data_IF_730228497243
#
_entry.id   IF_730228497243
#
_cell.length_a   1.000
_cell.length_b   1.000
_cell.length_c   1.000
_cell.angle_alpha   90.00
_cell.angle_beta   90.00
_cell.angle_gamma   90.00
#
_symmetry.space_group_name_H-M   'P 1'
#
loop_
_entity.id
_entity.type
_entity.pdbx_description
1 polymer ?
#
# COMPACT_ATOMS: atom_id res chain seq x y z
N UNK A 1 7.50 2.46 -12.94
CA UNK A 1 6.49 2.61 -11.59
C UNK A 1 6.99 3.68 -10.70
N UNK A 2 8.09 3.48 -9.83
CA UNK A 2 8.39 4.11 -8.96
C UNK A 2 8.27 6.05 -9.46
N UNK A 3 9.19 6.21 -10.90
CA UNK A 3 8.37 7.82 -11.34
C UNK A 3 7.16 8.16 -11.00
N UNK A 4 5.89 7.25 -11.73
CA UNK A 4 4.74 7.54 -11.74
C UNK A 4 4.18 8.13 -10.36
N UNK A 5 5.08 7.48 -8.89
CA UNK A 5 4.23 7.45 -7.67
C UNK A 5 5.12 8.12 -7.10
N UNK A 6 6.17 9.05 -7.12
CA UNK A 6 7.48 9.55 -6.82
C UNK A 6 6.77 11.13 -6.88
N UNK A 7 6.15 11.67 -7.06
CA UNK A 7 5.09 12.50 -6.52
C UNK A 7 4.73 12.94 -5.55
N UNK A 8 4.17 11.34 -4.84
CA UNK A 8 3.07 11.07 -4.07
C UNK A 8 3.50 10.00 -2.88
N UNK A 9 4.71 10.18 -2.87
CA UNK A 9 5.61 9.49 -1.76
C UNK A 9 5.46 10.13 -0.79
N UNK A 10 4.22 11.25 -0.18
CA UNK A 10 4.00 11.62 0.93
C UNK A 10 2.84 10.95 1.57
N UNK A 11 2.28 10.39 0.64
CA UNK A 11 0.97 9.37 1.23
C UNK A 11 0.80 8.04 0.50
N UNK A 12 1.47 7.53 -0.59
CA UNK A 12 1.93 6.47 -0.99
C UNK A 12 3.84 6.11 -1.09
N UNK A 13 3.54 4.63 -0.39
CA UNK A 13 4.63 3.73 -0.55
C UNK A 13 4.64 2.69 -1.71
N UNK A 14 5.94 2.97 -2.91
CA UNK A 14 5.46 1.62 -3.69
C UNK A 14 6.86 0.70 -3.55
N UNK A 15 6.63 -0.71 -3.38
CA UNK A 15 7.76 -1.16 -3.63
C UNK A 15 7.39 -2.35 -4.12
N UNK A 16 8.06 -2.57 -5.85
CA UNK A 16 7.97 -2.70 -6.70
C UNK A 16 6.71 -3.15 -7.44
N UNK A 17 5.73 -4.33 -7.23
CA UNK A 17 4.62 -4.54 -7.10
C UNK A 17 3.82 -4.07 -6.18
N UNK A 18 3.87 -4.08 -4.98
CA UNK A 18 3.15 -3.68 -3.66
C UNK A 18 3.26 -2.18 -3.70
N UNK A 19 1.87 -1.70 -3.33
CA UNK A 19 1.27 0.04 -3.43
C UNK A 19 0.44 0.00 -1.90
N UNK A 20 1.11 0.30 -0.89
CA UNK A 20 0.97 0.86 0.35
C UNK A 20 -0.08 2.38 0.31
N UNK A 21 -0.77 2.61 0.49
CA UNK A 21 -1.56 3.92 0.23
C UNK A 21 -1.98 4.06 2.32
N UNK A 22 -1.29 5.32 2.68
CA UNK A 22 -1.54 5.61 4.32
C UNK A 22 -1.75 6.71 4.42
N UNK A 23 -2.67 7.10 5.58
CA UNK A 23 -3.56 8.45 6.11
C UNK A 23 -3.76 8.31 7.39
N UNK A 24 -3.79 10.04 8.01
CA UNK A 24 -4.31 10.06 9.42
C UNK A 24 -6.01 10.06 9.47
N UNK A 25 -6.53 10.08 8.49
CA UNK A 25 -8.05 10.60 8.83
C UNK A 25 -8.82 9.75 7.45
N UNK A 26 -9.78 9.11 7.70
CA UNK A 26 -10.46 8.84 6.48
C UNK A 26 -10.94 9.53 5.26
N UNK A 27 -11.13 10.62 5.14
CA UNK A 27 -11.60 11.74 4.64
C UNK A 27 -10.01 11.84 3.58
N UNK A 28 -9.48 12.16 4.30
CA UNK A 28 -7.71 12.32 3.65
C UNK A 28 -7.64 10.67 3.04
N UNK A 29 -8.00 9.55 3.14
CA UNK A 29 -7.43 8.31 2.49
C UNK A 29 -8.28 8.39 1.76
N UNK A 30 -9.66 8.59 1.48
CA UNK A 30 -10.54 8.56 0.19
C UNK A 30 -9.69 9.79 -0.67
N UNK A 31 -9.64 10.77 -0.42
CA UNK A 31 -8.72 11.60 -1.23
C UNK A 31 -7.53 11.24 -2.37
N UNK A 32 -6.94 9.97 -1.39
CA UNK A 32 -5.37 9.59 -1.46
C UNK A 32 -6.06 8.59 -2.53
N UNK A 33 -7.15 7.61 -2.36
CA UNK A 33 -7.17 6.54 -3.08
C UNK A 33 -7.95 7.31 -4.62
N UNK A 34 -8.58 8.08 -4.47
CA UNK A 34 -9.10 8.79 -5.85
C UNK A 34 -8.11 9.54 -6.43
N UNK A 35 -6.75 10.15 -5.86
CA UNK A 35 -5.60 10.12 -6.32
C UNK A 35 -4.90 8.86 -7.24
N UNK A 36 -4.69 8.11 -6.38
CA UNK A 36 -4.17 6.95 -6.89
C UNK A 36 -4.91 6.10 -7.67
N UNK A 37 -6.41 6.11 -7.84
CA UNK A 37 -7.13 5.49 -9.40
C UNK A 37 -6.69 6.12 -10.55
N UNK A 38 -6.84 7.79 -10.51
CA UNK A 38 -6.35 8.42 -11.51
C UNK A 38 -4.98 8.21 -11.80
N UNK A 39 -4.26 8.37 -11.25
CA UNK A 39 -2.79 7.79 -11.93
C UNK A 39 -2.21 6.53 -12.23
N UNK A 40 -3.49 5.52 -11.76
CA UNK A 40 -3.11 4.29 -12.16
C UNK A 40 -4.19 4.20 -13.68
N UNK A 41 -5.03 4.21 -14.23
CA UNK A 41 -6.24 4.72 -15.35
C UNK A 41 -4.67 5.57 -16.41
N UNK A 42 -4.49 6.54 -15.84
CA UNK A 42 -3.41 7.62 -16.78
C UNK A 42 -1.67 6.42 -17.28
N UNK A 43 -1.28 5.74 -16.29
CA UNK A 43 -0.29 5.39 -16.49
C UNK A 43 -0.50 3.83 -17.40
N UNK A 44 -1.86 3.56 -17.28
CA UNK A 44 -2.08 2.04 -18.03
C UNK A 44 -1.64 0.88 -17.34
N UNK A 45 -1.59 1.45 -15.88
CA UNK A 45 -1.49 0.17 -14.90
C UNK A 45 -2.69 -1.03 -14.79
N UNK A 46 -2.90 -2.14 -14.42
CA UNK A 46 -3.62 -2.91 -14.07
C UNK A 46 -3.73 -3.25 -12.43
N UNK A 47 -4.61 -2.73 -11.57
CA UNK A 47 -4.57 -3.40 -10.20
C UNK A 47 -5.75 -4.61 -10.16
N UNK A 48 -5.37 -5.51 -9.48
CA UNK A 48 -6.17 -6.78 -8.95
C UNK A 48 -7.28 -6.61 -7.57
N UNK A 49 -8.25 -6.05 -8.24
CA UNK A 49 -9.40 -5.74 -7.28
C UNK A 49 -9.54 -7.26 -5.64
N UNK A 50 -8.90 -8.43 -6.68
CA UNK A 50 -8.94 -9.25 -5.40
C UNK A 50 -7.60 -9.49 -4.47
N UNK A 51 -6.79 -8.39 -4.78
CA UNK A 51 -5.33 -8.39 -4.10
C UNK A 51 -5.39 -6.87 -2.90
N UNK A 52 -6.38 -5.81 -3.45
CA UNK A 52 -6.73 -4.98 -2.78
C UNK A 52 -7.30 -5.40 -1.59
N UNK A 53 -6.48 -4.38 -0.49
CA UNK A 53 -7.42 -4.54 0.63
C UNK A 53 -7.78 -3.00 1.36
N UNK A 54 -8.51 -2.50 1.42
CA UNK A 54 -8.54 -1.04 1.56
C UNK A 54 -9.38 -0.73 3.12
N UNK A 55 -9.09 0.26 3.58
CA UNK A 55 -9.55 0.88 4.99
C UNK A 55 -9.58 -0.12 6.24
N UNK A 56 -7.90 -0.65 6.51
CA UNK A 56 -7.50 -1.28 6.93
C UNK A 56 -7.00 -0.82 8.10
N UNK A 57 -7.28 -1.29 9.29
CA UNK A 57 -5.90 -0.84 10.70
C UNK A 57 -4.86 -1.14 10.71
N UNK A 58 -4.80 -2.44 10.36
CA UNK A 58 -4.07 -3.55 10.43
C UNK A 58 -3.84 -4.12 9.05
N UNK A 59 -1.83 -4.23 8.46
CA UNK A 59 -2.21 -4.46 7.48
C UNK A 59 -0.63 -5.41 7.47
N UNK A 60 -0.47 -6.15 6.53
CA UNK A 60 0.82 -6.69 6.02
C UNK A 60 1.36 -6.27 4.53
N UNK A 61 2.30 -6.06 5.11
CA UNK A 61 3.23 -5.36 3.72
C UNK A 61 4.60 -5.80 3.46
N UNK A 62 5.25 -6.18 2.83
CA UNK A 62 6.38 -6.92 2.36
C UNK A 62 7.29 -7.80 3.49
N UNK A 63 6.52 -8.55 4.46
CA UNK A 63 6.52 -9.71 5.40
C UNK A 63 6.54 -8.92 6.94
N UNK A 64 6.36 -7.45 6.91
CA UNK A 64 5.97 -6.58 7.72
C UNK A 64 4.30 -6.53 8.28
N UNK A 65 4.21 -6.93 9.55
CA UNK A 65 2.63 -6.36 10.08
C UNK A 65 3.03 -5.03 10.49
N UNK A 66 2.12 -4.14 10.19
CA UNK A 66 2.32 -2.48 10.34
C UNK A 66 0.45 -2.72 11.03
N UNK A 67 0.79 -1.66 12.10
CA UNK A 67 -0.57 -1.51 13.07
C UNK A 67 0.24 -0.30 14.35
N UNK A 68 -0.70 0.90 13.91
CA UNK A 68 -0.77 1.82 15.04
C UNK A 68 0.73 2.24 15.28
N UNK A 69 1.41 2.43 14.27
CA UNK A 69 2.57 3.16 14.42
C UNK A 69 3.80 1.96 14.77
N UNK A 70 3.16 0.88 14.73
CA UNK A 70 4.47 0.12 15.13
C UNK A 70 4.63 -0.93 13.76
N UNK A 71 5.65 -1.69 13.31
CA UNK A 71 6.22 -2.44 12.27
C UNK A 71 6.86 -4.07 13.33
N UNK A 72 6.35 -4.97 12.65
CA UNK A 72 6.93 -5.63 13.31
C UNK A 72 7.10 -7.00 12.31
N UNK A 73 8.32 -7.61 12.22
CA UNK A 73 8.70 -8.34 11.06
C UNK A 73 7.81 -9.56 11.59
N UNK A 74 6.99 -10.14 10.56
CA UNK A 74 6.66 -11.56 10.87
C UNK A 74 7.29 -12.80 10.38
N UNK A 75 7.10 -13.02 11.90
CA UNK A 75 7.83 -14.41 11.88
C UNK A 75 7.54 -15.96 10.77
N UNK A 76 7.91 -15.63 9.66
CA UNK A 76 8.05 -16.99 9.03
C UNK A 76 8.42 -18.01 9.80
N UNK A 77 7.92 -19.30 9.72
CA UNK A 77 7.90 -20.36 10.37
C UNK A 77 9.27 -20.87 9.08
N UNK A 78 10.19 -20.88 9.75
CA UNK A 78 11.42 -21.36 8.97
C UNK A 78 10.98 -23.40 8.81
N UNK A 79 10.46 -23.42 7.91
CA UNK A 79 10.12 -25.18 7.47
C UNK A 79 11.52 -25.61 7.22
N UNK A 80 12.30 -25.67 8.28
CA UNK A 80 13.82 -26.43 8.08
C UNK A 80 13.11 -27.68 7.92
N UNK A 81 13.90 -28.19 6.79
CA UNK A 81 13.65 -29.19 6.25
C UNK A 81 14.86 -30.07 7.07
#
# INVERSE_FOLDING_TARGET
MNDIFYPHMKFALVYLDDVLIFSNFINQHINHLHTFINLVKESGLVVSAKKIKIFQTKIIFLGYEIYQGTITPIQRSVETQ
#
